data_IF_089843701602
#
_entry.id   IF_089843701602
#
_cell.length_a   1.000
_cell.length_b   1.000
_cell.length_c   1.000
_cell.angle_alpha   90.00
_cell.angle_beta   90.00
_cell.angle_gamma   90.00
#
_symmetry.space_group_name_H-M   'P 1'
#
loop_
_entity.id
_entity.type
_entity.pdbx_description
1 polymer ?
#
# COMPACT_ATOMS: atom_id res chain seq x y z
N UNK A 1 5.65 -42.54 21.77
CA UNK A 1 4.61 -42.09 21.38
C UNK A 1 4.97 -40.13 21.63
N UNK A 2 4.09 -39.59 21.09
CA UNK A 2 4.45 -38.45 19.73
C UNK A 2 4.37 -37.43 20.09
N UNK A 3 5.21 -36.02 19.32
CA UNK A 3 5.13 -34.51 20.13
C UNK A 3 5.23 -33.92 18.91
N UNK A 4 4.71 -34.42 17.42
CA UNK A 4 4.74 -33.11 16.62
C UNK A 4 4.08 -31.76 17.05
N UNK A 5 4.49 -30.89 16.88
CA UNK A 5 4.30 -30.06 17.38
C UNK A 5 4.65 -29.06 15.79
N UNK A 6 3.41 -29.40 15.35
CA UNK A 6 3.33 -28.61 13.45
C UNK A 6 2.88 -26.99 14.30
N UNK A 7 3.56 -25.75 14.32
CA UNK A 7 3.53 -24.38 14.21
C UNK A 7 3.55 -23.85 12.93
N UNK A 8 2.25 -24.40 12.00
CA UNK A 8 2.31 -23.67 11.26
C UNK A 8 1.79 -22.33 11.50
N UNK A 9 2.70 -21.12 11.71
CA UNK A 9 1.76 -20.03 11.57
C UNK A 9 1.14 -19.54 10.63
N UNK A 10 0.14 -19.62 10.28
CA UNK A 10 -0.62 -19.40 9.31
C UNK A 10 -0.79 -18.13 9.22
N UNK A 11 0.28 -17.56 8.27
CA UNK A 11 0.64 -16.15 7.25
C UNK A 11 -0.86 -16.86 6.39
N UNK A 12 -1.52 -17.93 6.17
CA UNK A 12 -2.67 -17.49 5.38
C UNK A 12 -3.64 -16.49 5.23
N UNK A 13 -4.02 -15.94 6.07
CA UNK A 13 -4.24 -14.72 6.15
C UNK A 13 -3.97 -13.21 5.15
N UNK A 14 -2.48 -13.78 5.17
CA UNK A 14 -1.50 -12.90 3.97
C UNK A 14 -2.09 -13.15 2.86
N UNK A 15 -1.55 -14.31 3.16
CA UNK A 15 -1.80 -15.23 1.58
C UNK A 15 -2.72 -14.84 0.46
N UNK A 16 -4.17 -14.95 1.06
CA UNK A 16 -5.36 -15.28 0.63
C UNK A 16 -5.68 -13.65 0.35
N UNK A 17 -5.52 -12.61 1.13
CA UNK A 17 -5.07 -10.94 1.00
C UNK A 17 -4.24 -10.37 0.07
N UNK A 18 -3.29 -11.44 -0.35
CA UNK A 18 -2.23 -10.92 -1.32
C UNK A 18 -2.73 -11.14 -3.06
N UNK A 19 -3.40 -12.71 -2.83
CA UNK A 19 -3.80 -12.96 -4.00
C UNK A 19 -5.31 -12.01 -3.94
N UNK A 20 -5.94 -11.93 -3.59
CA UNK A 20 -6.88 -11.02 -3.80
C UNK A 20 -6.35 -9.49 -4.23
N UNK A 21 -5.36 -9.17 -3.72
CA UNK A 21 -5.23 -7.67 -3.70
C UNK A 21 -4.16 -7.61 -5.42
N UNK A 22 -3.35 -8.74 -5.61
CA UNK A 22 -3.00 -9.06 -6.62
C UNK A 22 -3.93 -8.84 -8.04
N UNK A 23 -5.13 -9.75 -7.61
CA UNK A 23 -6.23 -10.06 -8.36
C UNK A 23 -7.19 -8.86 -8.90
N UNK A 24 -6.83 -7.57 -7.85
CA UNK A 24 -7.70 -6.29 -8.28
C UNK A 24 -6.98 -5.69 -8.71
N UNK A 25 -5.64 -5.77 -8.96
CA UNK A 25 -4.85 -4.91 -9.32
C UNK A 25 -4.27 -5.35 -11.05
N UNK A 26 -4.35 -6.73 -11.20
CA UNK A 26 -4.32 -7.14 -12.66
C UNK A 26 -5.69 -6.79 -13.67
N UNK A 27 -6.86 -7.03 -12.88
CA UNK A 27 -8.41 -6.22 -13.21
C UNK A 27 -8.15 -5.18 -13.28
N UNK A 28 -7.29 -3.87 -13.43
CA UNK A 28 -6.98 -2.62 -13.30
C UNK A 28 -5.74 -2.43 -14.23
N UNK A 29 -5.13 -3.49 -15.38
CA UNK A 29 -3.96 -3.40 -15.49
C UNK A 29 -2.84 -2.83 -15.04
N UNK A 30 -2.57 -3.11 -13.44
CA UNK A 30 -1.31 -2.94 -12.93
C UNK A 30 -0.66 -4.38 -12.83
N UNK A 31 0.27 -4.68 -14.01
CA UNK A 31 1.01 -6.03 -13.73
C UNK A 31 1.88 -5.93 -12.61
N UNK A 32 2.01 -7.17 -11.91
CA UNK A 32 2.79 -7.44 -11.10
C UNK A 32 3.55 -8.40 -11.25
N UNK A 33 5.04 -8.93 -11.17
CA UNK A 33 5.67 -9.35 -11.44
C UNK A 33 6.02 -10.59 -10.80
N UNK A 34 5.43 -9.85 -9.75
CA UNK A 34 5.39 -10.89 -8.12
C UNK A 34 4.51 -10.36 -7.13
N UNK A 35 3.84 -11.67 -6.38
CA UNK A 35 2.69 -10.91 -5.60
C UNK A 35 3.48 -10.60 -3.86
N UNK A 36 4.36 -11.12 -3.59
CA UNK A 36 5.54 -10.76 -2.78
C UNK A 36 5.99 -9.72 -2.87
N UNK A 37 6.53 -9.19 -4.06
CA UNK A 37 7.23 -7.70 -4.22
C UNK A 37 5.80 -6.99 -4.24
N UNK A 38 4.96 -6.78 -4.77
CA UNK A 38 3.73 -5.97 -4.63
C UNK A 38 3.49 -5.94 -2.96
N UNK A 39 3.61 -7.13 -2.39
CA UNK A 39 2.92 -6.66 -1.05
C UNK A 39 4.21 -6.06 -0.04
N UNK A 40 5.41 -6.33 -0.48
CA UNK A 40 6.45 -5.81 0.18
C UNK A 40 6.52 -4.00 -0.50
N UNK A 41 6.56 -3.51 -1.44
CA UNK A 41 6.05 -2.04 -2.34
C UNK A 41 4.63 -2.06 -1.29
N UNK A 42 3.85 -2.34 -0.88
CA UNK A 42 2.54 -2.05 0.43
C UNK A 42 3.07 -1.70 1.47
N UNK A 43 3.82 -2.64 1.87
CA UNK A 43 4.81 -2.51 3.55
C UNK A 43 5.69 -0.92 3.27
N UNK A 44 6.11 -0.89 2.29
CA UNK A 44 6.96 0.21 2.39
C UNK A 44 6.32 1.44 2.37
N UNK A 45 5.19 1.86 1.49
CA UNK A 45 4.09 2.85 1.37
C UNK A 45 3.76 2.57 2.80
N UNK A 46 3.68 1.93 3.79
CA UNK A 46 3.00 2.07 4.84
C UNK A 46 4.19 2.66 5.63
N UNK A 47 4.93 2.24 5.61
CA UNK A 47 6.56 2.69 6.13
C UNK A 47 6.99 4.18 5.98
N UNK A 48 6.64 4.30 4.98
CA UNK A 48 6.41 5.86 4.67
C UNK A 48 5.37 6.76 5.47
N UNK A 49 4.28 6.15 5.47
CA UNK A 49 3.07 7.16 5.95
C UNK A 49 3.38 6.80 7.24
N UNK A 50 4.04 5.68 7.93
CA UNK A 50 3.93 6.01 9.60
C UNK A 50 5.19 6.74 9.70
N UNK A 51 6.11 7.13 9.02
CA UNK A 51 7.41 8.40 9.19
C UNK A 51 6.71 9.59 8.97
N UNK A 52 5.32 9.93 8.55
CA UNK A 52 4.85 10.88 8.66
C UNK A 52 4.58 11.74 6.70
N UNK A 53 5.06 10.86 5.77
CA UNK A 53 5.65 10.73 4.71
C UNK A 53 3.19 11.11 4.13
N UNK A 54 3.48 11.93 3.77
CA UNK A 54 2.22 12.07 2.67
C UNK A 54 1.62 11.58 1.96
N UNK A 55 0.17 11.08 1.40
CA UNK A 55 0.07 9.60 0.99
C UNK A 55 0.41 10.18 -0.30
N UNK A 56 -0.02 11.83 -0.89
CA UNK A 56 0.73 11.93 -2.21
C UNK A 56 2.25 12.02 -2.81
N UNK A 57 2.66 12.11 -1.97
CA UNK A 57 4.13 12.01 -1.74
C UNK A 57 4.79 10.02 -2.34
N UNK A 58 4.27 9.61 -1.64
CA UNK A 58 4.09 8.04 -1.63
C UNK A 58 3.47 7.71 -3.02
N UNK A 59 2.44 8.53 -3.42
CA UNK A 59 2.25 8.03 -4.70
C UNK A 59 3.09 8.76 -6.02
N UNK A 60 3.53 9.54 -5.96
CA UNK A 60 3.98 10.44 -6.79
C UNK A 60 5.66 9.54 -6.94
N UNK A 61 6.20 8.88 -5.91
CA UNK A 61 7.65 7.76 -5.59
C UNK A 61 6.80 6.71 -6.15
N UNK A 62 6.07 5.73 -5.88
CA UNK A 62 5.47 4.59 -6.38
C UNK A 62 5.28 4.62 -8.15
N UNK A 63 4.68 5.78 -8.48
CA UNK A 63 4.42 6.10 -10.16
C UNK A 63 5.61 6.25 -10.87
N UNK A 64 6.79 7.16 -10.04
CA UNK A 64 8.17 6.81 -10.76
C UNK A 64 8.99 5.61 -10.57
N UNK A 65 8.74 5.20 -9.08
CA UNK A 65 9.52 3.50 -9.33
C UNK A 65 9.03 2.71 -10.24
N UNK A 66 7.64 2.24 -10.48
CA UNK A 66 6.96 1.18 -10.90
C UNK A 66 6.10 1.67 -12.45
N UNK A 67 6.53 2.85 -12.55
CA UNK A 67 5.83 3.65 -14.23
C UNK A 67 4.14 3.75 -14.14
N UNK A 68 3.33 3.63 -12.77
CA UNK A 68 2.30 3.27 -12.61
C UNK A 68 1.73 4.57 -13.24
N UNK A 69 0.20 4.80 -13.32
CA UNK A 69 -0.63 6.02 -14.03
C UNK A 69 -1.10 6.29 -12.61
N UNK A 70 -1.23 7.84 -12.35
CA UNK A 70 -1.92 8.21 -11.13
C UNK A 70 -3.47 7.70 -10.45
N UNK A 71 -4.04 7.36 -11.52
CA UNK A 71 -5.20 6.71 -11.04
C UNK A 71 -4.67 4.90 -10.33
N UNK A 72 -3.63 4.35 -11.28
CA UNK A 72 -3.21 3.03 -10.47
C UNK A 72 -2.56 3.03 -9.15
N UNK A 73 -1.60 3.86 -8.89
CA UNK A 73 -0.66 4.25 -7.95
C UNK A 73 -1.81 4.27 -6.94
N UNK A 74 -2.61 5.45 -6.72
CA UNK A 74 -3.79 5.89 -6.07
C UNK A 74 -4.38 4.78 -5.29
N UNK A 75 -5.15 3.55 -6.17
CA UNK A 75 -5.58 2.53 -6.33
C UNK A 75 -4.93 1.84 -5.74
N UNK A 76 -3.65 1.27 -5.49
CA UNK A 76 -2.74 0.20 -5.05
C UNK A 76 -2.38 0.85 -3.70
N UNK A 77 -2.03 2.03 -3.34
CA UNK A 77 -1.97 2.78 -2.33
C UNK A 77 -3.26 2.66 -1.43
N UNK A 78 -4.14 2.74 -1.80
CA UNK A 78 -5.88 2.59 -1.44
C UNK A 78 -6.08 1.70 -0.72
N UNK A 79 -5.74 0.20 -1.63
CA UNK A 79 -5.74 -1.11 -1.15
C UNK A 79 -4.58 -1.92 -0.51
N UNK A 80 -3.24 -1.31 0.02
CA UNK A 80 -2.35 -1.29 0.66
C UNK A 80 -2.66 -1.09 1.99
N UNK A 81 -3.07 0.00 1.84
CA UNK A 81 -4.00 0.76 3.16
C UNK A 81 -4.92 0.12 4.23
N UNK A 82 -5.66 -0.32 3.27
CA UNK A 82 -6.76 -0.91 3.81
C UNK A 82 -6.41 -2.41 4.05
N UNK A 83 -5.68 -2.95 3.79
CA UNK A 83 -4.64 -4.17 3.74
C UNK A 83 -3.82 -5.04 4.92
N UNK A 84 -2.88 -3.86 4.81
CA UNK A 84 -1.59 -3.82 5.72
C UNK A 84 -1.65 -2.63 6.51
N UNK A 85 -2.50 -1.40 6.78
CA UNK A 85 -2.07 -0.27 7.49
C UNK A 85 -3.46 0.48 7.44
N UNK A 86 -4.32 -0.57 8.38
CA UNK A 86 -5.44 0.06 8.98
C UNK A 86 -5.57 1.31 9.65
N UNK A 87 -4.92 1.73 10.49
CA UNK A 87 -4.51 2.90 10.85
C UNK A 87 -3.99 4.05 10.38
N UNK A 88 -3.34 4.05 9.31
CA UNK A 88 -3.66 5.08 7.85
C UNK A 88 -4.41 5.42 7.17
N UNK A 89 -5.39 4.22 7.20
CA UNK A 89 -6.61 4.88 6.19
C UNK A 89 -6.96 6.11 6.50
N UNK A 90 -7.31 6.63 7.24
CA UNK A 90 -7.37 7.74 7.55
C UNK A 90 -6.54 9.04 6.88
N UNK A 91 -5.24 8.64 6.61
CA UNK A 91 -4.25 9.64 6.41
C UNK A 91 -4.13 9.76 4.87
N UNK A 92 -4.58 8.54 4.23
CA UNK A 92 -4.92 8.57 2.38
C UNK A 92 -6.21 9.08 2.30
N UNK A 93 -6.92 9.54 3.18
CA UNK A 93 -8.27 10.31 3.05
C UNK A 93 -8.57 11.56 3.22
N UNK A 94 -7.65 11.77 4.51
CA UNK A 94 -6.76 13.35 4.74
C UNK A 94 -5.74 13.74 4.17
N UNK A 95 -6.28 14.70 2.70
CA UNK A 95 -5.16 15.42 2.75
C UNK A 95 -4.63 15.84 3.94
N UNK A 96 -3.21 15.59 4.18
CA UNK A 96 -2.06 16.70 4.95
C UNK A 96 -1.79 17.93 4.39
N UNK A 97 -3.15 18.89 4.10
CA UNK A 97 -3.44 19.94 4.14
C UNK A 97 -4.15 20.26 5.68
N UNK A 98 -3.74 20.05 7.08
CA UNK A 98 -3.53 21.26 8.22
C UNK A 98 -2.47 22.50 7.52
N UNK A 99 -1.85 22.40 6.90
CA UNK A 99 -0.20 23.40 6.95
C UNK A 99 0.50 23.73 5.37
N UNK A 100 -0.59 23.98 4.71
CA UNK A 100 0.32 23.95 3.08
C UNK A 100 -0.63 25.64 3.51
N UNK A 101 0.22 27.15 4.06
CA UNK A 101 -0.60 28.21 3.89
C UNK A 101 -0.03 28.77 2.13
N UNK A 102 -1.03 29.60 1.62
CA UNK A 102 -0.92 29.65 0.36
C UNK A 102 -0.07 30.73 0.34
N UNK A 103 0.44 30.69 -0.88
CA UNK A 103 1.75 31.34 -1.46
C UNK A 103 1.20 32.93 -1.40
N UNK A 104 1.85 33.71 -0.96
CA UNK A 104 1.40 35.32 -0.86
C UNK A 104 1.55 35.34 -2.44
N UNK A 105 0.23 36.18 -3.16
CA UNK A 105 0.05 36.35 -3.95
C UNK A 105 0.87 38.15 -4.07
N UNK A 106 2.19 38.17 -4.69
CA UNK A 106 2.66 39.84 -5.58
C UNK A 106 1.88 40.26 -6.27
#
# INVERSE_FOLDING_TARGET
MPLFASFLSANASAQTSDGDFVGALEERGISVADPDSAVATAHEICAELDRGEGAAVVVLKLMTDTNLSSAQAGYFIGASVTAYCPQHHDALGNPVLPLVPPPPLM
#
